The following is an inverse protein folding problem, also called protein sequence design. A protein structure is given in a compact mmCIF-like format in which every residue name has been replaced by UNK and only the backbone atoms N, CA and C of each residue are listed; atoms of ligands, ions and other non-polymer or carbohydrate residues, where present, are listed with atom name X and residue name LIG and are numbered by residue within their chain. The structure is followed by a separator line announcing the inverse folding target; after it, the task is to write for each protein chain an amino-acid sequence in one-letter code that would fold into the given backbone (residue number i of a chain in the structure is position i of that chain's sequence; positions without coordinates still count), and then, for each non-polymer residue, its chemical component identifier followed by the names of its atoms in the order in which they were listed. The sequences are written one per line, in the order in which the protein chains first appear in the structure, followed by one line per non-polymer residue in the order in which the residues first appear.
data_IF_905635543946
#
_entry.id   IF_905635543946
#
_cell.length_a   1.000
_cell.length_b   1.000
_cell.length_c   1.000
_cell.angle_alpha   90.00
_cell.angle_beta   90.00
_cell.angle_gamma   90.00
#
_symmetry.space_group_name_H-M   'P 1'
#
loop_
_entity.id
_entity.type
_entity.pdbx_description
1 polymer ?
#
# COMPACT_ATOMS: atom_id res chain seq x y z
N UNK A 1 1.61 -0.63 0.35
CA UNK A 1 0.75 0.12 1.13
C UNK A 1 0.84 1.14 1.45
N UNK A 2 -0.13 1.87 2.54
CA UNK A 2 0.19 3.24 2.73
C UNK A 2 1.62 3.88 2.93
N UNK A 3 2.14 3.65 3.84
CA UNK A 3 3.45 3.96 4.40
C UNK A 3 4.68 4.05 3.28
N UNK A 4 4.32 2.75 2.46
CA UNK A 4 5.31 2.46 1.18
C UNK A 4 5.03 3.83 -0.03
N UNK A 5 3.95 3.80 -0.02
CA UNK A 5 3.33 5.30 -0.81
C UNK A 5 3.55 6.46 -0.66
N UNK A 6 3.84 6.76 0.77
CA UNK A 6 3.63 7.72 1.21
C UNK A 6 5.44 7.91 1.23
N UNK A 7 6.53 6.76 1.14
CA UNK A 7 7.34 6.90 1.21
C UNK A 7 8.38 7.49 -0.25
N UNK A 8 7.74 6.53 -1.22
CA UNK A 8 7.67 7.38 -2.81
C UNK A 8 7.24 8.57 -2.65
N UNK A 9 6.11 9.25 -2.34
CA UNK A 9 6.14 10.03 -2.67
C UNK A 9 6.75 11.25 -2.15
N UNK A 10 7.32 11.27 -0.83
CA UNK A 10 8.37 11.67 0.03
C UNK A 10 9.48 11.86 -0.84
N UNK A 11 9.78 11.30 -1.82
CA UNK A 11 11.24 11.08 -2.67
C UNK A 11 10.89 12.09 -3.65
N UNK A 12 9.66 11.36 -4.31
CA UNK A 12 9.11 12.81 -5.76
C UNK A 12 8.92 14.20 -5.42
N UNK A 13 8.59 14.53 -3.77
CA UNK A 13 8.72 16.06 -3.65
C UNK A 13 9.72 16.20 -3.23
N UNK A 14 11.14 15.60 -2.86
CA UNK A 14 12.43 16.43 -2.67
C UNK A 14 12.84 16.48 -4.18
N UNK A 15 12.84 15.43 -5.06
CA UNK A 15 13.31 15.65 -6.35
C UNK A 15 12.56 17.08 -7.23
N UNK A 16 11.59 17.07 -6.76
CA UNK A 16 10.57 18.13 -7.29
C UNK A 16 11.41 19.58 -6.98
N UNK A 17 11.69 19.51 -5.42
CA UNK A 17 12.42 20.64 -4.58
C UNK A 17 13.98 20.11 -5.14
N UNK A 18 14.56 19.49 -6.11
CA UNK A 18 15.66 19.78 -7.32
C UNK A 18 16.73 18.74 -6.19
N UNK A 19 16.01 18.09 -5.29
CA UNK A 19 17.43 17.45 -4.13
C UNK A 19 17.50 15.83 -5.11
N UNK A 20 19.02 15.66 -5.76
CA UNK A 20 18.90 14.33 -6.34
C UNK A 20 18.84 12.81 -5.01
N UNK A 21 17.87 12.06 -5.75
CA UNK A 21 17.21 11.17 -4.72
C UNK A 21 17.79 9.93 -5.63
N UNK A 22 18.53 9.91 -5.95
CA UNK A 22 18.79 8.48 -6.95
C UNK A 22 17.63 7.71 -7.31
N UNK A 23 18.24 5.82 -7.80
CA UNK A 23 16.64 5.19 -8.18
C UNK A 23 16.33 4.40 -6.55
N UNK A 24 14.89 4.73 -6.70
CA UNK A 24 14.25 3.77 -5.54
C UNK A 24 13.34 2.88 -6.23
N UNK A 25 13.76 1.40 -6.18
CA UNK A 25 12.68 0.30 -6.37
C UNK A 25 11.68 0.01 -5.07
N UNK A 26 10.38 -0.12 -5.32
CA UNK A 26 9.43 -0.49 -4.27
C UNK A 26 8.86 -2.07 -4.33
N UNK A 27 9.08 -3.15 -3.63
CA UNK A 27 8.65 -4.25 -3.68
C UNK A 27 7.27 -4.22 -3.27
N UNK A 28 6.27 -5.06 -4.06
CA UNK A 28 4.70 -5.19 -3.48
C UNK A 28 4.38 -6.63 -3.86
N UNK A 29 4.13 -7.25 -3.07
CA UNK A 29 3.61 -9.00 -3.13
C UNK A 29 2.32 -8.86 -4.01
N UNK A 30 1.54 -7.93 -3.32
CA UNK A 30 0.03 -7.96 -4.21
C UNK A 30 0.48 -7.22 -5.58
N UNK A 31 -1.07 -7.85 -6.53
CA UNK A 31 -1.00 -7.42 -7.91
C UNK A 31 -1.65 -6.34 -8.13
N UNK A 32 -1.74 -4.93 -7.11
CA UNK A 32 -1.94 -3.88 -7.08
C UNK A 32 -1.65 -3.19 -5.66
N UNK A 33 -1.43 -1.91 -5.33
CA UNK A 33 -0.81 -0.93 -3.93
C UNK A 33 -1.67 -0.98 -3.30
N UNK A 34 -1.81 -0.44 -2.34
CA UNK A 34 -3.04 -0.03 -1.22
C UNK A 34 -2.91 -1.08 0.16
N UNK A 35 -2.38 -1.83 0.17
CA UNK A 35 -1.99 -2.82 1.24
C UNK A 35 -3.04 -3.49 1.70
N UNK A 36 -3.26 -3.24 3.27
CA UNK A 36 -4.58 -3.58 3.59
C UNK A 36 -5.69 -3.29 3.24
N UNK A 37 -5.67 -1.83 2.16
CA UNK A 37 -6.96 -1.51 1.61
C UNK A 37 -7.34 -1.86 -0.06
N UNK A 38 -6.48 -2.72 -0.14
CA UNK A 38 -6.81 -3.69 -1.33
C UNK A 38 -7.29 -5.15 -1.09
N UNK A 39 -8.51 -4.60 -1.04
CA UNK A 39 -9.55 -5.66 -0.93
C UNK A 39 -9.19 -7.40 -1.73
N UNK A 40 -9.32 -8.23 -1.11
CA UNK A 40 -9.85 -9.94 -1.98
C UNK A 40 -10.64 -10.44 -0.95
N UNK A 41 -11.32 -11.28 -1.70
CA UNK A 41 -12.31 -12.51 -1.48
C UNK A 41 -11.45 -13.78 -0.71
N UNK A 42 -10.28 -13.43 -1.06
CA UNK A 42 -9.53 -14.55 -0.80
C UNK A 42 -9.05 -14.79 0.85
N UNK A 43 -8.85 -15.86 1.72
CA UNK A 43 -8.59 -16.33 2.59
C UNK A 43 -7.51 -17.43 2.96
N UNK A 44 -6.89 -17.08 4.38
CA UNK A 44 -5.10 -18.04 3.76
C UNK A 44 -4.35 -17.39 3.23
N UNK A 45 -4.31 -18.13 1.86
CA UNK A 45 -3.26 -17.93 1.30
C UNK A 45 -3.59 -17.54 -0.39
N UNK A 46 -2.96 -16.89 -1.00
CA UNK A 46 -3.48 -15.91 -1.87
C UNK A 46 -3.05 -17.47 -3.37
N UNK A 47 -3.49 -16.37 -4.95
CA UNK A 47 -2.78 -17.00 -6.23
C UNK A 47 -1.54 -18.13 -6.16
N UNK A 48 -0.63 -17.14 -5.36
CA UNK A 48 0.62 -18.03 -5.51
C UNK A 48 1.35 -18.30 -4.29
N UNK A 49 0.29 -18.29 -3.49
CA UNK A 49 0.76 -19.46 -2.44
C UNK A 49 1.31 -18.50 -1.07
N UNK A 50 1.10 -17.34 -1.30
CA UNK A 50 1.69 -16.92 -0.17
C UNK A 50 0.36 -16.20 0.79
N UNK A 51 0.88 -15.70 1.99
CA UNK A 51 -0.42 -15.76 3.26
C UNK A 51 -0.79 -14.24 2.20
N UNK A 52 -2.54 -14.41 2.52
CA UNK A 52 -2.88 -13.36 1.93
C UNK A 52 -2.95 -11.79 3.56
N UNK A 53 -2.60 -10.50 2.20
CA UNK A 53 -2.28 -9.91 3.00
C UNK A 53 -3.28 -9.20 3.71
N UNK A 54 -4.32 -9.23 3.64
CA UNK A 54 -4.98 -7.94 3.43
C UNK A 54 -5.99 -8.79 4.46
N UNK A 55 -6.80 -7.97 5.60
CA UNK A 55 -7.94 -8.44 6.61
C UNK A 55 -8.99 -7.59 6.92
N UNK A 56 -9.31 -7.08 5.47
CA UNK A 56 -10.31 -6.05 5.29
C UNK A 56 -11.43 -7.06 5.18
N UNK A 57 -12.78 -6.96 5.80
CA UNK A 57 -13.83 -7.22 4.84
C UNK A 57 -15.53 -6.76 4.07
N UNK A 58 -16.13 -7.43 3.38
CA UNK A 58 -17.16 -6.25 2.61
C UNK A 58 -17.84 -5.64 3.54
N UNK A 59 -18.63 -4.59 3.31
CA UNK A 59 -19.17 -3.29 4.65
C UNK A 59 -18.33 -2.30 5.57
N UNK A 60 -16.57 -3.03 5.28
CA UNK A 60 -15.88 -1.81 6.14
C UNK A 60 -15.83 -0.69 5.93
N UNK A 61 -15.71 0.42 6.96
CA UNK A 61 -16.39 1.86 7.03
C UNK A 61 -15.20 2.41 7.13
N UNK A 62 -14.95 3.56 7.68
CA UNK A 62 -13.60 4.21 7.92
C UNK A 62 -13.82 3.74 9.78
N UNK A 63 -13.27 3.53 10.81
CA UNK A 63 -13.45 3.45 11.98
C UNK A 63 -13.51 4.60 12.90
N UNK A 64 -13.09 5.72 12.44
CA UNK A 64 -12.42 6.84 12.86
C UNK A 64 -13.02 7.84 12.12
N UNK A 65 -13.11 9.49 12.55
CA UNK A 65 -13.20 10.55 11.53
C UNK A 65 -12.40 10.57 10.89
N UNK A 66 -12.66 10.84 9.25
CA UNK A 66 -11.58 11.06 8.23
C UNK A 66 -10.55 12.04 8.34
N UNK A 67 -10.95 13.24 9.04
CA UNK A 67 -9.83 14.74 9.81
C UNK A 67 -8.72 14.50 10.21
N UNK A 68 -8.79 13.37 11.26
CA UNK A 68 -7.85 12.16 11.94
C UNK A 68 -6.53 12.04 11.23
#
# INVERSE_FOLDING_TARGET
GPCGLAQLHAFEQARLDGVDVGEVVCFEKQSDWGGLWNYTWRTGVDSHGDPVHGSMYRYLWSNGPKEC
#
